data_IF_924078811872
#
_entry.id   IF_924078811872
#
_cell.length_a   1.000
_cell.length_b   1.000
_cell.length_c   1.000
_cell.angle_alpha   90.00
_cell.angle_beta   90.00
_cell.angle_gamma   90.00
#
_symmetry.space_group_name_H-M   'P 1'
#
loop_
_entity.id
_entity.type
_entity.pdbx_description
1 polymer ?
#
# COMPACT_ATOMS: atom_id res chain seq x y z
N UNK A 1 7.50 -26.37 3.50
CA UNK A 1 6.60 -27.45 3.33
C UNK A 1 5.09 -26.79 3.20
N UNK A 2 4.78 -25.67 3.62
CA UNK A 2 3.28 -25.08 3.41
C UNK A 2 3.06 -24.71 1.91
N UNK A 3 4.19 -24.02 0.79
CA UNK A 3 4.05 -23.33 0.17
C UNK A 3 4.28 -24.71 -0.76
N UNK A 4 4.54 -25.86 -0.44
CA UNK A 4 4.64 -27.23 -1.36
C UNK A 4 3.26 -27.72 -1.14
N UNK A 5 3.01 -27.71 -0.17
CA UNK A 5 1.23 -28.20 -0.04
C UNK A 5 0.40 -27.45 -1.03
N UNK A 6 0.44 -26.17 -0.77
CA UNK A 6 -0.73 -25.42 -1.41
C UNK A 6 -0.40 -25.50 -2.95
N UNK A 7 1.09 -25.94 -3.57
CA UNK A 7 1.19 -26.41 -5.27
C UNK A 7 0.45 -27.48 -5.10
N UNK A 8 0.86 -28.40 -4.44
CA UNK A 8 0.21 -29.79 -5.04
C UNK A 8 -1.21 -29.80 -4.44
N UNK A 9 -1.68 -28.83 -3.71
CA UNK A 9 -3.41 -28.71 -3.78
C UNK A 9 -3.74 -28.35 -5.27
N UNK A 10 -3.01 -27.42 -5.88
CA UNK A 10 -3.60 -26.39 -6.69
C UNK A 10 -3.26 -26.86 -7.59
N UNK A 11 -2.37 -28.22 -8.06
CA UNK A 11 -1.82 -28.74 -9.10
C UNK A 11 -3.10 -29.95 -9.45
N UNK A 12 -3.39 -30.99 -8.07
CA UNK A 12 -4.45 -31.58 -7.81
C UNK A 12 -6.08 -31.05 -8.61
N UNK A 13 -6.32 -29.90 -7.98
CA UNK A 13 -7.71 -29.37 -8.14
C UNK A 13 -7.36 -29.24 -9.96
N UNK A 14 -6.19 -28.30 -10.02
CA UNK A 14 -6.13 -28.22 -12.16
C UNK A 14 -6.23 -29.69 -12.79
N UNK A 15 -5.61 -30.23 -12.20
CA UNK A 15 -5.72 -32.41 -12.50
C UNK A 15 -7.14 -32.45 -12.87
N UNK A 16 -7.58 -32.34 -11.59
CA UNK A 16 -9.52 -32.92 -11.83
C UNK A 16 -10.05 -32.37 -12.65
N UNK A 17 -10.27 -30.66 -12.66
CA UNK A 17 -10.64 -30.33 -13.62
C UNK A 17 -10.62 -29.96 -15.41
N UNK A 18 -9.19 -30.33 -15.67
CA UNK A 18 -8.86 -30.82 -16.46
C UNK A 18 -9.28 -32.27 -17.02
N UNK A 19 -9.47 -33.17 -16.27
CA UNK A 19 -9.99 -34.62 -16.56
C UNK A 19 -12.00 -34.33 -16.36
N UNK A 20 -12.10 -33.59 -15.56
CA UNK A 20 -13.66 -33.14 -15.76
C UNK A 20 -13.69 -32.89 -17.07
N UNK A 21 -13.26 -31.39 -18.39
CA UNK A 21 -13.63 -31.35 -19.06
C UNK A 21 -13.36 -31.64 -20.44
N UNK A 22 -12.20 -32.58 -20.65
CA UNK A 22 -11.92 -34.04 -20.97
C UNK A 22 -13.42 -35.16 -21.33
N UNK A 23 -14.04 -35.48 -20.23
CA UNK A 23 -14.78 -36.31 -19.72
C UNK A 23 -16.20 -35.32 -20.16
N UNK A 24 -16.21 -34.33 -20.60
CA UNK A 24 -17.42 -33.79 -20.58
C UNK A 24 -17.65 -33.68 -22.10
N UNK A 25 -16.24 -34.13 -22.97
CA UNK A 25 -15.75 -33.92 -24.42
C UNK A 25 -15.74 -32.68 -24.74
N UNK A 26 -15.21 -31.43 -23.98
CA UNK A 26 -14.64 -29.95 -24.29
C UNK A 26 -13.22 -29.67 -24.76
N UNK A 27 -13.16 -29.12 -26.35
CA UNK A 27 -12.22 -29.13 -26.76
C UNK A 27 -10.94 -28.65 -26.47
N UNK A 28 -10.03 -29.34 -27.10
CA UNK A 28 -8.36 -28.88 -26.30
C UNK A 28 -8.15 -27.40 -25.77
N UNK A 29 -8.62 -26.00 -27.10
CA UNK A 29 -8.23 -25.19 -26.76
C UNK A 29 -9.69 -24.48 -25.32
N UNK A 30 -10.35 -25.04 -25.21
CA UNK A 30 -11.43 -24.57 -24.11
C UNK A 30 -10.76 -24.68 -23.14
N UNK A 31 -10.40 -26.18 -22.95
CA UNK A 31 -9.54 -26.73 -21.48
C UNK A 31 -8.70 -25.67 -21.11
N UNK A 32 -7.94 -25.81 -22.12
CA UNK A 32 -6.42 -25.24 -22.28
C UNK A 32 -6.96 -23.53 -21.14
N UNK A 33 -8.03 -23.04 -22.08
CA UNK A 33 -8.83 -21.84 -21.84
C UNK A 33 -9.04 -21.58 -20.36
N UNK A 34 -10.07 -22.87 -20.35
CA UNK A 34 -10.37 -22.85 -18.66
C UNK A 34 -9.61 -22.82 -17.72
N UNK A 35 -8.67 -23.75 -17.85
CA UNK A 35 -7.54 -24.11 -16.94
C UNK A 35 -6.50 -23.04 -16.36
N UNK A 36 -6.40 -22.49 -17.47
CA UNK A 36 -5.68 -20.91 -17.12
C UNK A 36 -6.56 -19.75 -16.88
N UNK A 37 -7.74 -19.77 -17.07
CA UNK A 37 -8.07 -18.94 -16.30
C UNK A 37 -8.96 -19.42 -14.58
N UNK A 38 -8.58 -20.12 -14.75
CA UNK A 38 -8.87 -20.86 -13.28
C UNK A 38 -7.29 -20.81 -12.17
N UNK A 39 -6.31 -21.01 -12.68
CA UNK A 39 -5.22 -20.32 -12.44
C UNK A 39 -4.64 -19.49 -12.07
N UNK A 40 -5.38 -18.74 -12.91
CA UNK A 40 -4.85 -17.03 -12.75
C UNK A 40 -5.60 -16.86 -11.89
N UNK A 41 -7.35 -17.16 -11.53
CA UNK A 41 -8.22 -16.95 -10.62
C UNK A 41 -7.84 -16.94 -9.12
N UNK A 42 -7.18 -18.04 -8.82
CA UNK A 42 -6.72 -18.98 -7.61
C UNK A 42 -5.35 -18.26 -7.20
N UNK A 43 -5.09 -17.68 -7.52
CA UNK A 43 -3.35 -17.12 -7.51
C UNK A 43 -3.36 -15.83 -7.26
N UNK A 44 -3.94 -15.00 -8.47
CA UNK A 44 -4.00 -13.64 -8.69
C UNK A 44 -4.82 -13.05 -7.78
N UNK A 45 -6.12 -13.56 -7.96
CA UNK A 45 -7.42 -12.49 -7.04
C UNK A 45 -6.96 -12.52 -5.87
N UNK A 46 -6.67 -13.94 -4.81
CA UNK A 46 -6.49 -13.55 -3.50
C UNK A 46 -4.96 -12.42 -3.58
N UNK A 47 -4.36 -12.51 -3.42
CA UNK A 47 -3.07 -11.37 -3.69
C UNK A 47 -3.52 -10.32 -4.10
N UNK A 48 -4.44 -10.14 -5.07
CA UNK A 48 -4.88 -8.51 -5.41
C UNK A 48 -6.18 -8.34 -4.10
N UNK A 49 -6.96 -8.95 -3.76
CA UNK A 49 -7.82 -8.82 -2.62
C UNK A 49 -7.34 -8.60 -1.85
N UNK A 50 -6.22 -9.36 -1.15
CA UNK A 50 -4.99 -8.84 0.22
C UNK A 50 -5.10 -7.50 0.10
N UNK A 51 -3.69 -7.20 -1.25
CA UNK A 51 -3.57 -6.02 -1.57
C UNK A 51 -4.03 -4.61 -1.83
N UNK A 52 -5.27 -4.62 -2.52
CA UNK A 52 -6.10 -3.57 -1.97
C UNK A 52 -7.33 -3.24 -1.95
N UNK A 53 -7.96 -4.45 -1.24
CA UNK A 53 -9.43 -4.90 -0.79
C UNK A 53 -9.82 -4.54 0.72
N UNK A 54 -8.47 -6.00 1.29
CA UNK A 54 -8.67 -6.51 2.72
C UNK A 54 -8.77 -4.91 3.60
N UNK A 55 -9.17 -5.17 4.52
CA UNK A 55 -9.42 -4.54 5.85
C UNK A 55 -8.87 -5.09 7.39
N UNK A 56 -8.46 -7.11 7.03
CA UNK A 56 -8.05 -8.01 7.89
C UNK A 56 -6.60 -7.74 8.08
N UNK A 57 -6.29 -6.79 8.89
CA UNK A 57 -4.96 -6.55 9.50
C UNK A 57 -4.41 -7.65 9.52
N UNK A 58 -4.42 -8.81 10.01
CA UNK A 58 -4.17 -10.22 10.51
C UNK A 58 -3.79 -10.87 9.52
N UNK A 59 -4.12 -10.26 8.48
CA UNK A 59 -4.34 -11.22 7.07
C UNK A 59 -3.36 -10.75 6.20
N UNK A 60 -3.54 -9.14 6.17
CA UNK A 60 -2.57 -8.71 5.53
C UNK A 60 -0.97 -8.72 5.95
N UNK A 61 -0.63 -8.65 7.12
CA UNK A 61 0.30 -8.66 7.93
C UNK A 61 0.87 -10.38 8.22
N UNK A 62 -0.10 -11.79 8.08
CA UNK A 62 0.89 -12.80 7.28
C UNK A 62 1.25 -12.38 5.86
N UNK A 63 0.33 -12.05 4.92
CA UNK A 63 0.72 -11.93 3.62
C UNK A 63 2.04 -11.30 3.60
N UNK A 64 1.99 -9.85 4.29
CA UNK A 64 3.47 -9.27 4.15
C UNK A 64 4.65 -9.82 4.55
N UNK A 65 4.39 -10.73 5.46
CA UNK A 65 5.51 -11.23 6.85
C UNK A 65 5.77 -12.07 5.80
N UNK A 66 4.90 -13.06 5.02
CA UNK A 66 5.61 -14.36 3.81
C UNK A 66 6.10 -14.20 2.33
N UNK A 67 5.90 -12.62 2.24
CA UNK A 67 6.07 -12.05 0.80
C UNK A 67 7.67 -11.11 1.26
N UNK A 68 7.84 -10.94 2.46
CA UNK A 68 9.44 -10.07 2.75
C UNK A 68 9.94 -10.27 1.89
N UNK A 69 10.43 -11.12 1.14
CA UNK A 69 11.43 -10.90 0.09
C UNK A 69 11.47 -9.99 -1.15
N UNK A 70 10.05 -9.32 -0.82
CA UNK A 70 10.00 -8.04 -1.80
C UNK A 70 10.38 -6.75 -0.93
N UNK A 71 11.11 -6.01 -1.41
CA UNK A 71 11.38 -4.89 -0.65
C UNK A 71 10.00 -3.79 0.07
N UNK A 72 9.11 -3.84 -1.35
CA UNK A 72 8.06 -3.63 -1.14
C UNK A 72 7.12 -3.66 0.31
N UNK A 73 7.08 -5.46 -0.07
CA UNK A 73 6.80 -5.59 1.34
C UNK A 73 7.21 -5.81 2.55
N UNK A 74 8.18 -6.22 2.25
CA UNK A 74 9.60 -5.89 3.69
C UNK A 74 8.94 -4.26 4.34
N UNK A 75 8.92 -3.35 3.11
CA UNK A 75 8.72 -1.81 4.01
C UNK A 75 7.12 -1.98 4.59
N UNK A 76 5.80 -2.56 3.77
CA UNK A 76 4.96 -2.48 4.45
C UNK A 76 4.72 -3.27 6.05
N UNK A 77 5.37 -4.81 6.05
CA UNK A 77 6.03 -5.07 6.91
C UNK A 77 6.45 -4.32 8.24
N UNK A 78 7.59 -3.80 8.18
CA UNK A 78 8.84 -2.21 8.77
C UNK A 78 8.02 -1.57 9.34
N UNK A 79 6.91 -0.77 8.74
CA UNK A 79 5.95 0.30 9.00
C UNK A 79 5.38 -0.22 10.59
N UNK A 80 4.85 -1.68 10.73
CA UNK A 80 3.95 -2.37 11.76
C UNK A 80 5.09 -3.02 13.09
N UNK A 81 6.50 -3.34 12.60
CA UNK A 81 6.79 -3.98 13.25
C UNK A 81 8.73 -3.34 13.46
N UNK A 82 9.06 -2.97 12.83
CA UNK A 82 10.28 -2.77 12.80
C UNK A 82 10.61 -0.62 12.70
N UNK A 83 11.52 -0.57 13.52
CA UNK A 83 12.45 0.20 13.89
C UNK A 83 12.64 1.07 12.91
N UNK A 84 12.59 2.70 13.06
CA UNK A 84 12.61 3.87 12.03
C UNK A 84 13.36 3.56 10.83
N UNK A 85 14.96 3.10 11.29
CA UNK A 85 15.92 2.74 10.75
C UNK A 85 15.82 1.42 9.76
N UNK A 86 14.82 0.78 10.34
CA UNK A 86 14.57 -0.55 9.40
C UNK A 86 14.03 0.06 8.16
N UNK A 87 13.03 1.05 8.70
CA UNK A 87 11.89 1.47 7.44
C UNK A 87 12.70 2.32 6.43
N UNK A 88 13.50 2.80 6.76
CA UNK A 88 14.63 3.64 6.07
C UNK A 88 15.24 2.76 5.02
N UNK A 89 16.12 1.81 5.58
CA UNK A 89 16.93 0.56 5.05
C UNK A 89 16.09 -0.05 3.93
N UNK A 90 14.75 -0.41 4.32
CA UNK A 90 13.74 -0.88 3.47
C UNK A 90 13.18 0.10 2.60
N UNK A 91 13.48 1.15 2.66
CA UNK A 91 12.97 2.01 1.37
C UNK A 91 14.17 2.53 0.23
N UNK A 92 15.19 2.67 1.13
CA UNK A 92 16.42 2.77 0.21
C UNK A 92 16.80 1.31 -0.56
N UNK A 93 16.33 0.06 0.09
CA UNK A 93 16.39 -1.10 -0.69
C UNK A 93 15.55 -1.28 -1.99
N UNK A 94 14.13 -0.56 -1.82
CA UNK A 94 13.19 -0.39 -2.86
C UNK A 94 13.98 0.78 -3.94
N UNK A 95 14.19 1.66 -3.88
CA UNK A 95 14.59 2.75 -4.47
C UNK A 95 15.73 2.04 -5.38
N UNK A 96 16.99 1.43 -4.58
CA UNK A 96 18.02 0.80 -5.15
C UNK A 96 17.67 -0.67 -6.54
N UNK A 97 16.28 -1.83 -5.94
CA UNK A 97 16.01 -2.55 -6.65
C UNK A 97 15.42 -2.07 -7.93
N UNK A 98 14.27 -1.39 -7.84
CA UNK A 98 13.08 -0.84 -8.87
C UNK A 98 14.12 0.56 -9.30
N UNK A 99 14.27 -0.02 -10.51
CA UNK A 99 14.62 1.59 -11.55
C UNK A 99 14.13 2.14 -12.29
N UNK A 100 12.75 2.39 -11.89
CA UNK A 100 11.92 2.80 -12.43
C UNK A 100 11.78 4.68 -11.73
N UNK A 101 11.55 5.22 -12.48
CA UNK A 101 11.78 6.74 -12.08
C UNK A 101 10.63 7.18 -10.84
N UNK A 102 9.22 6.96 -11.22
CA UNK A 102 8.26 7.02 -10.64
C UNK A 102 7.92 6.29 -9.15
N UNK A 103 8.90 5.02 -9.10
CA UNK A 103 8.70 3.85 -8.18
C UNK A 103 9.79 4.71 -7.57
N UNK A 104 11.10 5.23 -7.67
CA UNK A 104 12.28 6.02 -7.21
C UNK A 104 11.85 7.41 -6.49
N UNK A 105 10.82 7.79 -7.35
CA UNK A 105 10.38 8.98 -6.29
C UNK A 105 9.24 8.91 -5.44
N UNK A 106 8.35 8.30 -6.14
CA UNK A 106 7.46 7.90 -4.38
C UNK A 106 8.01 7.33 -2.87
N UNK A 107 8.89 6.44 -3.42
CA UNK A 107 9.73 6.05 -2.28
C UNK A 107 10.76 6.69 -1.94
N UNK A 108 11.36 7.86 -2.50
CA UNK A 108 11.99 9.03 -2.00
C UNK A 108 11.22 9.85 -1.50
N UNK A 109 9.82 10.24 -1.44
CA UNK A 109 9.28 10.92 -0.73
C UNK A 109 8.93 10.60 0.34
N UNK A 110 8.48 9.19 0.67
CA UNK A 110 8.36 8.05 1.87
C UNK A 110 9.54 8.51 2.41
N UNK A 111 10.28 8.73 2.24
CA UNK A 111 12.38 8.14 2.86
C UNK A 111 12.05 9.79 3.77
N UNK A 112 12.04 11.08 2.37
CA UNK A 112 11.86 12.44 2.99
C UNK A 112 10.88 12.51 4.47
N UNK A 113 9.96 11.67 4.37
CA UNK A 113 8.82 11.99 5.18
C UNK A 113 9.36 11.38 6.77
N UNK A 114 9.94 9.76 6.72
CA UNK A 114 10.62 9.46 7.65
C UNK A 114 11.82 10.36 8.43
N UNK A 115 12.52 11.22 7.44
CA UNK A 115 13.12 12.22 7.91
C UNK A 115 12.70 13.51 8.74
N UNK A 116 11.52 14.07 8.46
CA UNK A 116 10.69 14.75 8.78
C UNK A 116 10.75 16.29 7.69
N UNK A 117 11.32 16.07 6.70
CA UNK A 117 12.24 16.53 5.51
C UNK A 117 11.01 17.33 4.72
N UNK A 118 10.33 18.26 4.80
CA UNK A 118 9.65 18.55 4.17
C UNK A 118 9.39 18.98 2.72
N UNK A 119 10.98 19.82 2.74
CA UNK A 119 11.31 19.73 1.55
C UNK A 119 12.16 18.63 0.42
N UNK A 120 12.33 18.14 1.25
CA UNK A 120 13.08 16.40 0.57
C UNK A 120 11.77 15.66 0.20
N UNK A 121 10.59 15.91 0.25
CA UNK A 121 8.97 15.71 0.23
C UNK A 121 8.81 16.24 -1.11
N UNK A 122 8.73 16.99 -1.49
CA UNK A 122 8.39 18.48 -2.45
C UNK A 122 9.32 18.27 -3.12
N UNK A 123 10.64 18.27 -2.97
CA UNK A 123 11.69 17.76 -4.25
C UNK A 123 11.24 16.47 -4.86
N UNK A 124 11.06 15.14 -4.34
CA UNK A 124 10.53 14.26 -4.81
C UNK A 124 9.17 14.22 -5.47
N UNK A 125 7.89 14.56 -5.11
CA UNK A 125 6.76 15.22 -5.70
C UNK A 125 6.74 15.58 -6.65
N UNK A 126 7.35 16.65 -7.22
CA UNK A 126 7.36 17.61 -8.58
C UNK A 126 7.92 16.23 -9.30
N UNK A 127 8.85 15.12 -9.22
CA UNK A 127 9.34 14.29 -10.21
C UNK A 127 8.68 12.61 -9.92
N UNK A 128 7.79 12.77 -9.48
CA UNK A 128 6.60 12.29 -9.73
C UNK A 128 5.78 12.30 -11.15
N UNK A 129 5.24 11.72 -11.67
CA UNK A 129 4.35 11.63 -12.76
C UNK A 129 2.97 12.08 -12.74
N UNK A 130 2.50 13.11 -13.36
CA UNK A 130 1.18 13.38 -13.19
C UNK A 130 0.18 12.78 -12.85
N UNK A 131 -0.55 12.79 -11.62
CA UNK A 131 -1.57 12.06 -10.76
C UNK A 131 -1.97 12.05 -9.22
N UNK A 132 -2.88 11.23 -9.13
CA UNK A 132 -3.05 11.30 -7.92
C UNK A 132 -1.88 11.55 -6.38
N UNK A 133 -1.08 10.71 -6.99
CA UNK A 133 0.28 10.56 -6.16
C UNK A 133 1.40 11.77 -5.93
N UNK A 134 1.46 12.27 -7.03
CA UNK A 134 1.98 13.27 -7.11
C UNK A 134 1.80 14.47 -6.17
N UNK A 135 0.59 15.12 -6.22
CA UNK A 135 -0.63 16.08 -5.58
C UNK A 135 -0.47 15.60 -3.83
N UNK A 136 -0.86 14.22 -3.54
CA UNK A 136 -0.77 13.67 -2.53
C UNK A 136 0.69 13.88 -1.35
N UNK A 137 1.71 13.74 -2.21
CA UNK A 137 2.88 13.76 -1.25
C UNK A 137 3.55 15.88 -1.75
N UNK A 138 2.80 16.26 -3.04
CA UNK A 138 2.84 17.58 -2.67
C UNK A 138 2.18 18.28 -1.38
N UNK A 139 1.06 17.35 -1.10
CA UNK A 139 0.16 18.02 -0.22
C UNK A 139 1.06 17.90 1.51
N UNK A 140 1.53 16.73 1.38
CA UNK A 140 1.98 15.84 2.42
C UNK A 140 3.56 17.26 3.02
N UNK A 141 4.21 17.34 1.44
CA UNK A 141 5.31 18.17 2.03
C UNK A 141 5.35 19.69 2.35
N UNK A 142 4.33 20.32 1.77
CA UNK A 142 3.23 21.40 2.71
C UNK A 142 2.86 21.12 4.18
N UNK A 143 2.30 19.91 4.35
CA UNK A 143 1.88 19.89 5.92
C UNK A 143 3.04 19.66 6.75
N UNK A 144 3.93 19.08 5.81
CA UNK A 144 5.41 18.92 6.47
C UNK A 144 6.05 20.60 6.82
N UNK A 145 5.95 21.33 6.47
CA UNK A 145 6.41 22.86 6.39
C UNK A 145 5.48 23.46 6.78
N UNK A 146 4.41 23.22 7.74
CA UNK A 146 3.46 24.11 8.14
C UNK A 146 2.30 25.18 7.10
N UNK A 147 3.03 25.03 5.76
CA UNK A 147 2.40 25.44 4.95
C UNK A 147 0.56 24.92 4.32
N UNK A 148 0.06 24.94 5.62
CA UNK A 148 -1.34 23.70 5.12
C UNK A 148 -2.47 24.44 4.46
N UNK A 149 -2.53 25.56 4.14
CA UNK A 149 -3.17 26.30 3.20
C UNK A 149 -3.00 25.47 1.71
N UNK A 150 -1.32 25.48 1.50
CA UNK A 150 -0.99 24.96 0.03
C UNK A 150 -1.09 23.58 0.28
N UNK A 151 -1.00 22.73 1.42
CA UNK A 151 -1.45 21.90 1.42
C UNK A 151 -2.77 21.39 0.91
N UNK A 152 -3.87 22.18 1.60
CA UNK A 152 -5.17 22.03 1.25
C UNK A 152 -5.24 22.31 -0.52
N UNK A 153 -4.87 23.20 -1.16
CA UNK A 153 -4.82 23.57 -2.48
C UNK A 153 -4.40 21.97 -3.30
N UNK A 154 -2.95 21.60 -2.77
CA UNK A 154 -2.73 20.59 -3.57
C UNK A 154 -3.84 19.45 -3.38
N UNK A 155 -4.28 19.27 -2.22
CA UNK A 155 -5.96 18.11 -2.23
C UNK A 155 -6.48 18.46 -2.85
N UNK A 156 -7.03 19.87 -3.27
CA UNK A 156 -7.85 20.24 -4.91
C UNK A 156 -7.78 19.35 -5.96
N UNK A 157 -6.64 18.86 -6.54
CA UNK A 157 -6.05 18.02 -7.66
C UNK A 157 -6.23 16.34 -7.27
N UNK A 158 -6.40 16.09 -6.08
CA UNK A 158 -6.88 14.76 -5.91
C UNK A 158 -7.59 14.10 -6.07
N UNK A 159 -8.47 13.02 -7.35
CA UNK A 159 -9.25 12.89 -7.74
C UNK A 159 -10.42 12.59 -6.45
N UNK A 160 -11.95 12.55 -6.89
CA UNK A 160 -12.90 11.78 -5.64
C UNK A 160 -12.79 10.40 -5.09
N UNK A 161 -12.17 9.48 -6.08
CA UNK A 161 -11.94 7.79 -6.25
C UNK A 161 -10.94 7.92 -5.46
N UNK A 162 -10.39 8.96 -4.44
CA UNK A 162 -9.23 8.67 -3.71
C UNK A 162 -9.04 9.43 -2.29
N UNK A 163 -10.22 9.44 -1.66
CA UNK A 163 -10.62 10.24 -0.81
C UNK A 163 -9.83 9.88 0.56
N UNK A 164 -9.51 8.41 0.57
CA UNK A 164 -8.57 8.01 1.70
C UNK A 164 -6.84 8.87 1.63
N UNK A 165 -6.24 9.51 0.44
CA UNK A 165 -5.69 10.52 0.46
C UNK A 165 -5.83 11.94 0.93
N UNK A 166 -6.88 12.20 0.59
CA UNK A 166 -7.71 13.49 1.11
C UNK A 166 -7.02 13.64 2.88
N UNK A 167 -8.29 12.36 3.73
CA UNK A 167 -8.85 12.29 4.80
C UNK A 167 -7.14 12.24 5.38
N UNK A 168 -6.42 11.50 4.83
CA UNK A 168 -5.04 11.29 5.46
C UNK A 168 -4.01 12.34 5.54
N UNK A 169 -3.71 13.20 4.60
CA UNK A 169 -3.48 14.46 4.99
C UNK A 169 -4.10 15.45 5.60
N UNK A 170 -5.15 15.80 5.97
CA UNK A 170 -6.00 15.74 6.85
C UNK A 170 -5.68 15.89 7.74
N UNK A 171 -5.95 14.79 8.50
CA UNK A 171 -5.12 13.73 9.61
C UNK A 171 -4.31 14.07 9.73
N UNK A 172 -3.08 14.36 9.19
CA UNK A 172 -1.31 14.86 9.25
C UNK A 172 -1.43 15.91 9.86
N UNK A 173 -2.40 17.34 9.12
CA UNK A 173 -2.19 18.38 9.20
C UNK A 173 -2.87 18.80 10.58
N UNK A 174 -4.02 18.06 11.43
CA UNK A 174 -4.80 18.36 12.63
C UNK A 174 -3.77 17.85 13.55
N UNK A 175 -2.97 16.44 12.81
CA UNK A 175 -1.55 16.43 14.30
C UNK A 175 -0.83 17.00 14.75
N UNK A 176 -0.39 17.59 13.59
CA UNK A 176 0.68 18.77 13.15
C UNK A 176 0.42 19.98 14.21
N UNK A 177 -0.57 20.23 14.17
CA UNK A 177 -1.85 21.39 14.50
C UNK A 177 -1.93 20.94 15.72
N UNK A 178 -1.32 19.89 16.67
CA UNK A 178 -2.33 19.35 18.04
C UNK A 178 -3.46 19.47 18.02
N UNK A 179 -4.46 19.16 16.89
CA UNK A 179 -6.34 19.17 16.82
C UNK A 179 -6.19 17.53 16.79
N UNK A 180 -6.22 17.23 18.13
CA UNK A 180 -6.46 15.10 18.62
C UNK A 180 -7.88 14.97 17.93
N UNK A 181 -9.25 15.66 17.95
CA UNK A 181 -10.31 15.70 17.62
C UNK A 181 -10.28 15.41 16.05
N UNK A 182 -9.71 16.26 15.29
CA UNK A 182 -9.58 16.49 14.03
C UNK A 182 -8.78 15.30 13.54
N UNK A 183 -7.85 14.81 14.43
CA UNK A 183 -6.87 13.93 13.42
C UNK A 183 -7.14 12.53 13.72
N UNK A 184 -8.41 12.78 14.89
CA UNK A 184 -8.98 11.25 15.21
C UNK A 184 -10.36 10.99 14.41
N UNK A 185 -10.88 12.01 13.79
CA UNK A 185 -11.92 11.82 12.91
C UNK A 185 -11.47 11.58 11.83
N UNK A 186 -10.21 12.36 10.75
CA UNK A 186 -9.86 12.21 9.65
C UNK A 186 -9.19 10.73 9.56
N UNK A 187 -8.23 10.54 10.69
CA UNK A 187 -7.61 8.94 10.23
C UNK A 187 -8.56 7.90 10.48
N UNK A 188 -9.92 8.14 10.97
CA UNK A 188 -10.90 7.08 10.82
C UNK A 188 -11.49 7.17 9.83
N UNK A 189 -11.92 8.30 9.11
CA UNK A 189 -12.24 8.52 7.22
C UNK A 189 -11.35 8.22 6.50
N UNK A 190 -9.88 8.22 6.42
CA UNK A 190 -9.02 7.56 5.93
C UNK A 190 -8.64 6.25 5.68
N UNK A 191 -9.17 5.49 7.00
CA UNK A 191 -8.98 4.45 6.99
C UNK A 191 -10.33 3.58 6.68
N UNK A 192 -11.36 4.48 6.41
CA UNK A 192 -12.84 3.88 6.16
C UNK A 192 -12.44 3.75 4.61
N UNK A 193 -11.74 4.95 3.75
CA UNK A 193 -11.73 4.74 2.53
C UNK A 193 -10.65 4.10 1.73
N UNK A 194 -9.76 3.33 2.51
CA UNK A 194 -8.43 3.04 2.20
C UNK A 194 -9.05 1.13 2.38
N UNK A 195 -7.85 0.10 1.28
CA UNK A 195 -8.28 -0.68 1.57
C UNK A 195 -6.76 -1.44 1.56
N UNK A 196 -6.40 -2.64 1.52
CA UNK A 196 -5.41 -3.69 1.48
C UNK A 196 -4.24 -3.07 1.76
N UNK A 197 -3.17 -2.85 1.44
CA UNK A 197 -1.83 -2.59 1.95
C UNK A 197 -1.66 -1.00 2.32
N UNK A 198 -2.58 -0.58 1.61
CA UNK A 198 -2.93 0.67 2.12
C UNK A 198 -3.11 0.99 3.38
N UNK A 199 -4.71 0.72 4.09
CA UNK A 199 -4.95 0.73 4.72
C UNK A 199 -4.44 0.13 6.16
N UNK A 200 -3.47 -1.21 5.82
CA UNK A 200 -2.61 -0.96 7.12
C UNK A 200 -1.88 -0.39 6.82
N UNK A 201 -0.78 0.41 6.47
CA UNK A 201 -0.46 1.37 6.30
C UNK A 201 -0.39 2.51 7.42
N UNK A 202 -1.52 3.26 6.77
CA UNK A 202 -2.67 3.88 7.35
C UNK A 202 -3.03 4.05 9.54
N UNK A 203 -3.07 2.67 9.07
CA UNK A 203 -3.86 1.84 10.83
C UNK A 203 -2.24 2.40 11.37
N UNK A 204 -1.07 2.00 10.88
CA UNK A 204 0.05 1.63 11.95
C UNK A 204 0.62 2.84 12.08
N UNK A 205 0.69 4.27 11.04
CA UNK A 205 1.37 5.57 11.04
C UNK A 205 0.44 5.82 11.98
N UNK A 206 -1.10 6.25 11.91
CA UNK A 206 -1.97 7.02 12.60
C UNK A 206 -1.48 6.75 14.28
N UNK A 207 -1.40 5.55 14.55
CA UNK A 207 -1.53 4.77 15.89
C UNK A 207 0.23 5.06 15.95
N UNK A 208 1.27 5.24 15.45
CA UNK A 208 2.58 5.38 15.77
C UNK A 208 2.38 7.09 16.44
N UNK A 209 1.87 7.85 15.32
CA UNK A 209 1.26 9.16 15.33
C UNK A 209 0.72 9.48 17.06
N UNK A 210 -0.89 8.99 17.08
CA UNK A 210 -1.32 9.05 18.53
C UNK A 210 -0.55 8.76 19.47
N UNK A 211 0.43 7.96 19.73
CA UNK A 211 1.31 7.46 20.65
C UNK A 211 2.24 8.40 20.90
N UNK A 212 3.06 9.24 19.85
CA UNK A 212 3.62 10.42 20.10
C UNK A 212 3.09 11.76 20.71
N UNK A 213 2.29 11.93 20.22
CA UNK A 213 1.39 12.84 20.98
C UNK A 213 0.51 12.65 21.89
N UNK A 214 0.61 11.42 22.96
CA UNK A 214 0.09 11.62 24.44
C UNK A 214 1.33 12.24 25.21
N UNK A 215 1.01 12.76 26.41
CA UNK A 215 2.33 13.30 27.41
C UNK A 215 2.85 12.30 28.10
#
# INVERSE_FOLDING_TARGET
>A
MIAVIQFLMLLTILVLAALLLIWLGAPFWLTVLVLAAMYLTLTTVPTLMLSYKSKNLQAIDRFLLRNSRKPIYQYAYSVAHGTDEEIRSSLKEIMIRYKQPDIHHVYGALYAVTEKDGDGVLSHAEKIGSGPMQSYYDAYGHALNGEYERAEEALSQIPEDHEWMKHAIRAIVAHRKGDRDTFRKEAAAAKAHAGGIQYYLLHHNFRKMEASASP
#
